data_IF_671241360425
#
_entry.id   IF_671241360425
#
_cell.length_a   1.000
_cell.length_b   1.000
_cell.length_c   1.000
_cell.angle_alpha   90.00
_cell.angle_beta   90.00
_cell.angle_gamma   90.00
#
_symmetry.space_group_name_H-M   'P 1'
#
loop_
_entity.id
_entity.type
_entity.pdbx_description
1 polymer ?
#
# COMPACT_ATOMS: atom_id res chain seq x y z
N UNK A 1 16.39 -16.62 14.96
CA UNK A 1 15.36 -16.85 15.20
C UNK A 1 13.92 -16.49 15.57
N UNK A 2 14.05 -14.93 15.35
CA UNK A 2 13.36 -13.92 15.69
C UNK A 2 13.06 -12.82 14.52
N UNK A 3 13.13 -13.50 13.45
CA UNK A 3 12.76 -12.50 12.08
C UNK A 3 11.10 -13.01 11.84
N UNK A 4 10.30 -11.91 12.21
CA UNK A 4 9.27 -11.72 11.80
C UNK A 4 8.66 -11.98 10.35
N UNK A 5 8.03 -13.16 10.28
CA UNK A 5 8.09 -13.70 8.49
C UNK A 5 7.47 -12.77 7.46
N UNK A 6 7.50 -13.21 6.44
CA UNK A 6 7.46 -11.86 5.01
C UNK A 6 6.22 -11.68 5.15
N UNK A 7 4.82 -12.21 5.41
CA UNK A 7 3.92 -12.09 5.49
C UNK A 7 3.18 -10.87 7.03
N UNK A 8 3.81 -11.28 7.75
CA UNK A 8 3.80 -10.48 9.31
C UNK A 8 4.12 -9.14 8.63
N UNK A 9 5.19 -9.09 8.18
CA UNK A 9 5.81 -7.59 7.77
C UNK A 9 5.06 -7.23 6.43
N UNK A 10 4.76 -7.89 5.19
CA UNK A 10 3.77 -6.77 4.84
C UNK A 10 2.31 -6.63 5.24
N UNK A 11 1.69 -7.33 6.34
CA UNK A 11 0.59 -6.52 6.94
C UNK A 11 1.08 -5.51 7.68
N UNK A 12 1.78 -5.65 8.17
CA UNK A 12 2.23 -4.53 9.08
C UNK A 12 2.72 -2.72 8.59
N UNK A 13 2.66 -3.00 6.96
CA UNK A 13 3.38 -1.63 6.54
C UNK A 13 1.95 -0.61 6.21
N UNK A 14 0.96 -1.50 5.63
CA UNK A 14 0.04 -0.42 5.28
C UNK A 14 -0.71 -0.13 7.00
N UNK A 15 -0.65 -0.88 8.29
CA UNK A 15 -0.42 -0.11 9.47
C UNK A 15 0.50 1.27 9.78
N UNK A 16 1.36 1.11 9.14
CA UNK A 16 2.55 2.51 9.88
C UNK A 16 2.13 3.70 9.00
N UNK A 17 1.70 3.49 7.50
CA UNK A 17 1.19 4.26 6.32
C UNK A 17 0.03 4.82 6.99
N UNK A 18 -1.12 4.04 7.53
CA UNK A 18 -2.43 4.30 7.80
C UNK A 18 -2.17 5.13 8.74
N UNK A 19 -1.18 4.84 10.15
CA UNK A 19 -1.65 5.46 10.93
C UNK A 19 -0.94 7.13 11.00
N UNK A 20 0.43 7.00 10.11
CA UNK A 20 0.69 8.37 8.98
C UNK A 20 -0.54 9.20 8.93
N UNK A 21 -1.00 8.84 7.56
CA UNK A 21 -2.27 9.21 6.89
C UNK A 21 -3.32 9.95 8.50
N UNK A 22 -3.59 8.94 9.48
CA UNK A 22 -4.50 9.52 10.23
C UNK A 22 -4.69 10.40 11.18
N UNK A 23 -3.10 11.01 11.37
CA UNK A 23 -2.13 12.08 12.31
C UNK A 23 -2.63 12.97 11.32
N UNK A 24 -2.35 12.69 9.46
CA UNK A 24 -2.30 13.78 8.72
C UNK A 24 -3.40 14.30 8.41
N UNK A 25 -4.83 13.40 8.65
CA UNK A 25 -6.28 14.14 7.84
C UNK A 25 -6.47 15.05 9.55
N UNK A 26 -6.12 14.06 10.47
CA UNK A 26 -6.23 15.39 11.58
C UNK A 26 -5.86 16.34 11.70
N UNK A 27 -4.49 16.78 11.48
CA UNK A 27 -3.89 18.08 10.99
C UNK A 27 -4.77 18.66 9.71
N UNK A 28 -4.87 18.12 9.27
CA UNK A 28 -5.61 18.76 7.72
C UNK A 28 -6.83 19.33 8.05
N UNK A 29 -7.62 18.82 8.50
CA UNK A 29 -8.63 18.93 9.42
C UNK A 29 -9.04 20.24 9.98
N UNK A 30 -7.88 20.99 10.95
CA UNK A 30 -7.97 21.79 11.75
C UNK A 30 -6.81 22.89 11.23
N UNK A 31 -5.73 22.35 10.60
CA UNK A 31 -5.12 23.63 9.83
C UNK A 31 -5.49 23.71 8.42
N UNK A 32 -6.20 23.06 7.37
CA UNK A 32 -6.65 23.53 6.07
C UNK A 32 -5.14 23.07 5.72
N UNK A 33 -4.05 22.81 6.02
CA UNK A 33 -2.75 22.56 5.71
C UNK A 33 -2.38 21.48 5.15
N UNK A 34 -1.56 20.23 4.38
CA UNK A 34 -1.08 19.10 4.27
C UNK A 34 -2.18 18.29 3.00
N UNK A 35 -2.43 19.15 2.55
CA UNK A 35 -4.06 18.13 1.66
C UNK A 35 -3.28 17.12 0.72
N UNK A 36 -2.18 17.85 0.41
CA UNK A 36 -1.35 16.88 -1.00
C UNK A 36 -0.27 15.59 -0.38
N UNK A 37 0.41 16.10 1.24
CA UNK A 37 0.53 15.15 2.22
C UNK A 37 -0.52 14.12 2.26
N UNK A 38 -1.82 14.15 2.79
CA UNK A 38 -3.09 13.33 3.45
C UNK A 38 -2.67 12.23 2.32
N UNK A 39 -3.37 13.07 0.61
CA UNK A 39 -3.52 12.21 -0.32
C UNK A 39 -2.29 11.69 -1.10
N UNK A 40 -1.09 11.71 -0.90
CA UNK A 40 -0.09 10.95 -1.33
C UNK A 40 0.14 9.60 -0.13
N UNK A 41 -0.46 9.95 1.14
CA UNK A 41 0.05 8.71 2.16
C UNK A 41 -1.61 8.35 1.85
N UNK A 42 -2.72 8.52 1.40
CA UNK A 42 -3.73 7.21 1.24
C UNK A 42 -3.57 6.66 0.18
N UNK A 43 -2.93 7.36 -1.16
CA UNK A 43 -2.35 6.50 -2.41
C UNK A 43 -1.17 5.43 -1.72
N UNK A 44 -0.03 5.87 -0.93
CA UNK A 44 1.12 4.74 -0.17
C UNK A 44 -0.19 3.84 0.92
N UNK A 45 -0.58 4.25 1.18
CA UNK A 45 -1.33 3.21 2.08
C UNK A 45 -2.67 2.27 1.53
N UNK A 46 -2.97 2.26 0.53
CA UNK A 46 -3.70 1.68 0.01
C UNK A 46 -2.50 1.24 -1.49
N UNK A 47 -1.80 1.03 -1.83
CA UNK A 47 -0.62 0.69 -2.57
C UNK A 47 0.28 -0.33 -1.78
N UNK A 48 0.36 -0.18 -0.33
CA UNK A 48 0.77 -1.27 0.77
C UNK A 48 -0.07 -2.32 0.97
N UNK A 49 -1.33 -2.06 0.84
CA UNK A 49 -2.25 -2.93 1.18
C UNK A 49 -2.30 -3.66 -0.32
N UNK A 50 -2.15 -3.75 -1.42
CA UNK A 50 -1.97 -4.27 -3.11
C UNK A 50 -0.80 -5.06 -3.13
N UNK A 51 0.11 -4.33 -2.47
CA UNK A 51 1.48 -4.87 -2.80
C UNK A 51 1.42 -6.48 -1.05
N UNK A 52 0.82 -6.09 -0.22
CA UNK A 52 1.32 -7.02 0.81
C UNK A 52 0.10 -8.26 -0.02
N UNK A 53 -0.77 -8.27 -0.34
CA UNK A 53 -1.86 -8.97 -0.90
C UNK A 53 -1.08 -9.48 -2.35
N UNK A 54 -0.29 -9.15 -2.97
CA UNK A 54 0.57 -9.68 -4.11
C UNK A 54 1.35 -10.71 -3.73
N UNK A 55 2.47 -9.74 -2.22
CA UNK A 55 3.45 -10.82 -2.00
C UNK A 55 3.05 -12.10 -0.96
N UNK A 56 1.50 -12.16 -0.21
CA UNK A 56 1.24 -13.23 0.33
C UNK A 56 0.54 -14.02 -0.70
N UNK A 57 -0.16 -13.79 -2.01
CA UNK A 57 -1.14 -14.65 -2.78
C UNK A 57 0.13 -15.15 -4.24
N UNK A 58 1.09 -14.45 -4.62
CA UNK A 58 1.68 -14.57 -5.61
C UNK A 58 2.47 -15.93 -5.39
N UNK A 59 2.84 -16.21 -4.65
CA UNK A 59 4.04 -17.14 -4.05
C UNK A 59 5.61 -17.07 -4.61
N UNK A 60 6.21 -15.93 -4.46
CA UNK A 60 7.38 -15.35 -4.60
C UNK A 60 8.01 -15.48 -3.65
N UNK A 61 7.27 -15.12 -1.66
CA UNK A 61 7.85 -15.11 -0.76
C UNK A 61 7.82 -16.58 -0.07
N UNK A 62 7.99 -17.03 0.69
CA UNK A 62 8.42 -18.44 1.25
C UNK A 62 7.42 -17.94 2.65
N UNK A 63 6.51 -18.54 2.93
CA UNK A 63 6.27 -18.22 4.46
C UNK A 63 4.97 -19.06 4.96
N UNK A 64 4.70 -19.31 6.72
CA UNK A 64 4.03 -20.80 7.03
C UNK A 64 2.84 -19.42 6.77
N UNK A 65 2.57 -18.73 7.19
CA UNK A 65 1.32 -17.77 6.62
C UNK A 65 0.63 -17.28 5.91
N UNK A 66 1.72 -18.02 4.46
CA UNK A 66 1.14 -17.71 2.93
C UNK A 66 -0.11 -18.89 3.35
N UNK A 67 -1.18 -18.46 2.44
CA UNK A 67 -2.73 -19.23 1.88
C UNK A 67 -2.55 -18.45 0.30
N UNK A 68 -3.58 -20.09 0.17
CA UNK A 68 -3.43 -20.56 -1.86
C UNK A 68 -2.45 -19.30 -2.77
N UNK A 69 -1.25 -19.70 -2.61
CA UNK A 69 -0.43 -19.02 -3.61
C UNK A 69 -0.79 -19.83 -4.85
N UNK A 70 -1.10 -18.68 -5.76
CA UNK A 70 -1.05 -19.30 -7.19
C UNK A 70 -0.14 -18.11 -8.25
N UNK A 71 0.47 -18.84 -8.95
CA UNK A 71 1.31 -17.83 -9.39
C UNK A 71 0.26 -17.01 -11.11
N UNK A 72 -0.82 -17.52 -11.52
CA UNK A 72 -1.60 -16.63 -12.43
C UNK A 72 -2.22 -15.70 -11.91
N UNK A 73 -2.85 -16.04 -10.67
CA UNK A 73 -3.40 -14.98 -9.84
C UNK A 73 -2.72 -13.80 -9.26
N UNK A 74 -1.17 -13.92 -8.85
CA UNK A 74 -0.32 -13.28 -8.89
C UNK A 74 -0.24 -12.17 -9.88
N UNK A 75 0.15 -12.44 -11.04
CA UNK A 75 0.18 -11.87 -12.27
C UNK A 75 -0.81 -10.80 -12.23
N UNK A 76 -2.50 -11.28 -12.04
CA UNK A 76 -3.34 -10.65 -12.09
C UNK A 76 -3.61 -9.25 -11.28
N UNK A 77 -2.91 -9.79 -9.49
CA UNK A 77 -2.61 -8.76 -8.71
C UNK A 77 -1.79 -7.81 -8.50
N UNK A 78 -0.81 -8.08 -9.69
CA UNK A 78 0.77 -7.10 -10.14
C UNK A 78 -0.02 -6.45 -11.01
N UNK A 79 -0.80 -6.72 -12.18
CA UNK A 79 -1.30 -5.87 -13.54
C UNK A 79 -2.09 -5.00 -12.38
N UNK A 80 -3.33 -5.13 -11.70
CA UNK A 80 -3.74 -4.49 -11.26
C UNK A 80 -3.64 -3.08 -10.16
N UNK A 81 -2.68 -4.10 -9.34
CA UNK A 81 -1.37 -3.23 -8.95
C UNK A 81 -0.56 -1.74 -8.98
N UNK A 82 0.13 -2.01 -10.56
CA UNK A 82 1.09 -1.67 -11.39
C UNK A 82 -0.72 -0.22 -12.06
N UNK A 83 -1.69 -0.41 -12.55
CA UNK A 83 -2.54 0.40 -13.19
C UNK A 83 -2.73 1.42 -11.70
N UNK A 84 -3.40 0.63 -11.14
CA UNK A 84 -4.12 1.57 -9.94
C UNK A 84 -2.88 2.10 -8.70
N UNK A 85 -1.98 1.90 -8.09
CA UNK A 85 -0.84 2.80 -7.67
C UNK A 85 -0.29 3.50 -9.10
N UNK A 86 0.23 3.15 -9.94
CA UNK A 86 0.62 4.12 -11.41
C UNK A 86 0.16 5.04 -11.34
N UNK A 87 -1.43 4.52 -11.76
CA UNK A 87 -2.68 5.54 -12.26
C UNK A 87 -2.91 7.19 -11.54
N UNK A 88 -2.74 6.59 -10.10
CA UNK A 88 -3.19 7.60 -8.77
C UNK A 88 -1.73 8.24 -8.88
N UNK A 89 -0.44 7.31 -8.59
CA UNK A 89 0.69 8.18 -8.58
C UNK A 89 0.61 9.47 -10.13
N UNK A 90 0.16 8.99 -11.08
CA UNK A 90 0.38 9.68 -12.03
C UNK A 90 -0.32 10.99 -12.28
N UNK A 91 -2.12 10.64 -11.58
CA UNK A 91 -2.90 11.60 -11.10
C UNK A 91 -2.82 12.80 -10.21
N UNK A 92 -1.48 11.90 -9.37
CA UNK A 92 -1.13 13.07 -8.06
C UNK A 92 0.11 13.98 -8.53
N UNK A 93 0.78 13.35 -9.34
CA UNK A 93 1.76 14.30 -10.51
C UNK A 93 1.17 15.50 -11.03
N UNK A 94 0.07 15.33 -12.06
CA UNK A 94 -0.15 15.52 -12.62
C UNK A 94 -1.26 17.05 -12.44
N UNK A 95 -1.97 16.64 -11.21
CA UNK A 95 -2.74 17.47 -10.05
C UNK A 95 -2.95 17.76 -9.29
N UNK A 96 -1.95 17.46 -8.41
CA UNK A 96 -1.35 17.87 -6.73
C UNK A 96 -0.85 18.99 -6.99
N UNK A 97 -0.60 19.33 -8.05
CA UNK A 97 0.34 20.98 -8.46
C UNK A 97 -0.90 22.41 -8.23
N UNK A 98 -2.45 22.04 -8.40
CA UNK A 98 -3.44 22.69 -8.52
C UNK A 98 -3.96 23.10 -7.33
#
# INVERSE_FOLDING_TARGET
>A
WWFWDPVENASFMPWLAGTALLHSLAVTEQRAGFKAWTLLLSICAFSLCLLGTFLVRSGVLVSVHAFASDPARGMFILAFMVLVTGGSLLLFAVRGHR
#
